data_IF_095646057058
#
_entry.id   IF_095646057058
#
_cell.length_a   1.000
_cell.length_b   1.000
_cell.length_c   1.000
_cell.angle_alpha   90.00
_cell.angle_beta   90.00
_cell.angle_gamma   90.00
#
_symmetry.space_group_name_H-M   'P 1'
#
loop_
_entity.id
_entity.type
_entity.pdbx_description
1 polymer ?
#
# COMPACT_ATOMS: atom_id res chain seq x y z
N UNK A 1 -9.27 25.36 -18.91
CA UNK A 1 -7.84 25.24 -18.57
C UNK A 1 -7.80 24.82 -17.02
N UNK A 2 -8.10 25.60 -15.94
CA UNK A 2 -7.90 25.48 -14.75
C UNK A 2 -8.46 23.95 -14.30
N UNK A 3 -9.52 23.38 -14.88
CA UNK A 3 -10.30 21.91 -14.94
C UNK A 3 -9.85 21.02 -14.98
N UNK A 4 -9.19 21.13 -16.33
CA UNK A 4 -8.05 19.93 -16.64
C UNK A 4 -7.23 19.73 -15.86
N UNK A 5 -6.53 20.70 -15.26
CA UNK A 5 -5.15 20.48 -14.56
C UNK A 5 -5.99 19.66 -13.36
N UNK A 6 -6.77 20.19 -12.40
CA UNK A 6 -7.44 19.47 -11.59
C UNK A 6 -7.89 18.17 -11.85
N UNK A 7 -8.44 17.57 -13.12
CA UNK A 7 -8.81 16.66 -13.27
C UNK A 7 -7.74 15.92 -13.56
N UNK A 8 -6.29 15.89 -14.35
CA UNK A 8 -5.10 15.39 -14.17
C UNK A 8 -4.41 15.36 -13.02
N UNK A 9 -4.43 15.86 -11.97
CA UNK A 9 -4.45 15.56 -10.59
C UNK A 9 -4.82 14.42 -10.20
N UNK A 10 -6.58 14.99 -9.99
CA UNK A 10 -7.16 13.69 -9.29
C UNK A 10 -6.85 12.46 -10.28
N UNK A 11 -6.60 12.45 -11.33
CA UNK A 11 -6.49 11.19 -12.05
C UNK A 11 -4.96 10.42 -11.39
N UNK A 12 -4.33 11.23 -11.35
CA UNK A 12 -2.85 10.97 -10.73
C UNK A 12 -2.45 10.50 -9.38
N UNK A 13 -3.71 11.14 -8.69
CA UNK A 13 -3.74 10.70 -6.84
C UNK A 13 -4.55 9.28 -6.92
N UNK A 14 -5.37 9.05 -7.96
CA UNK A 14 -6.34 7.36 -8.19
C UNK A 14 -5.53 6.45 -8.40
N UNK A 15 -4.47 7.03 -9.69
CA UNK A 15 -4.05 6.14 -10.04
C UNK A 15 -2.47 5.90 -9.24
N UNK A 16 -1.90 6.83 -8.71
CA UNK A 16 -0.45 6.58 -7.80
C UNK A 16 -0.63 6.39 -6.24
N UNK A 17 -2.00 6.36 -5.63
CA UNK A 17 -2.02 5.97 -4.15
C UNK A 17 -3.66 5.52 -4.53
N UNK A 18 -4.80 5.91 -4.92
CA UNK A 18 -6.28 5.11 -4.47
C UNK A 18 -5.83 3.80 -5.29
N UNK A 19 -5.70 3.15 -6.21
CA UNK A 19 -5.77 2.17 -7.00
C UNK A 19 -4.15 1.29 -6.00
N UNK A 20 -3.20 1.17 -6.01
CA UNK A 20 -2.66 0.57 -5.21
C UNK A 20 -3.26 0.11 -4.17
N UNK A 21 -3.48 0.90 -3.39
CA UNK A 21 -3.86 0.89 -2.16
C UNK A 21 -5.32 0.16 -1.77
N UNK A 22 -6.37 -0.03 -2.75
CA UNK A 22 -7.39 -0.22 -3.20
C UNK A 22 -7.19 -1.59 -3.20
N UNK A 23 -6.16 -1.88 -4.57
CA UNK A 23 -5.78 -3.59 -4.56
C UNK A 23 -5.33 -3.93 -3.40
N UNK A 24 -4.34 -3.72 -2.90
CA UNK A 24 -3.86 -4.76 -1.61
C UNK A 24 -4.98 -4.35 -0.62
N UNK A 25 -5.49 -3.86 -0.39
CA UNK A 25 -6.71 -3.95 0.51
C UNK A 25 -8.06 -4.74 0.66
N UNK A 26 -8.47 -4.66 -0.68
CA UNK A 26 -9.99 -4.60 -0.87
C UNK A 26 -9.65 -6.04 -2.19
N UNK A 27 -8.75 -6.45 -2.60
CA UNK A 27 -8.93 -7.30 -4.13
C UNK A 27 -8.70 -9.06 -3.19
N UNK A 28 -9.60 -9.56 -3.77
CA UNK A 28 -9.67 -11.05 -3.52
C UNK A 28 -10.51 -11.47 -2.67
N UNK A 29 -10.83 -13.01 -2.43
CA UNK A 29 -11.77 -13.64 -1.59
C UNK A 29 -10.83 -14.45 -0.88
N UNK A 30 -11.07 -15.04 0.65
CA UNK A 30 -9.82 -15.19 1.41
C UNK A 30 -10.32 -16.78 0.71
N UNK A 31 -9.20 -17.81 -0.11
CA UNK A 31 -9.42 -19.43 0.34
C UNK A 31 -9.49 -20.15 1.51
N UNK A 32 -8.64 -19.13 2.60
CA UNK A 32 -8.98 -19.80 4.11
C UNK A 32 -7.24 -19.62 5.15
N UNK A 33 -7.27 -19.70 5.76
CA UNK A 33 -6.49 -19.23 6.97
C UNK A 33 -6.12 -20.68 8.03
N UNK A 34 -4.53 -20.77 8.13
CA UNK A 34 -4.19 -21.58 8.98
C UNK A 34 -3.25 -21.57 9.92
N UNK A 35 -3.13 -21.99 11.28
CA UNK A 35 -2.37 -22.23 12.07
C UNK A 35 -0.95 -22.54 11.80
N UNK A 36 0.48 -21.89 11.57
CA UNK A 36 1.67 -22.31 11.27
C UNK A 36 2.00 -22.44 12.81
N UNK A 37 1.58 -21.21 13.56
CA UNK A 37 2.60 -21.65 14.58
C UNK A 37 1.88 -21.42 15.57
N UNK A 38 1.38 -22.51 16.71
CA UNK A 38 0.85 -22.54 18.39
C UNK A 38 2.03 -23.10 18.95
N UNK A 39 1.83 -22.96 20.38
CA UNK A 39 2.44 -23.50 21.45
C UNK A 39 4.05 -23.75 21.55
N UNK A 40 4.18 -22.55 20.74
CA UNK A 40 6.21 -23.15 20.94
C UNK A 40 6.51 -23.34 19.74
N UNK A 41 5.45 -24.19 18.75
CA UNK A 41 5.89 -24.62 17.63
C UNK A 41 5.14 -24.73 16.28
N UNK A 42 6.43 -24.48 15.37
CA UNK A 42 6.10 -24.38 14.05
C UNK A 42 5.54 -25.40 13.35
N UNK A 43 4.10 -25.75 12.56
CA UNK A 43 3.65 -26.50 12.05
C UNK A 43 3.64 -26.17 10.21
N UNK A 44 3.97 -27.20 9.41
CA UNK A 44 3.76 -27.06 7.91
C UNK A 44 2.19 -27.06 7.87
N UNK A 45 1.84 -26.79 6.67
CA UNK A 45 0.39 -26.69 6.00
C UNK A 45 0.42 -26.63 4.86
N UNK A 46 -0.50 -27.91 4.53
CA UNK A 46 -0.94 -27.83 2.82
C UNK A 46 -2.10 -28.03 2.63
N UNK A 47 -2.08 -27.00 1.57
CA UNK A 47 -3.31 -26.91 1.00
C UNK A 47 -3.01 -27.24 -0.58
N UNK A 48 -4.20 -27.75 -0.80
CA UNK A 48 -5.06 -27.42 -2.39
C UNK A 48 -5.49 -26.31 -3.02
N UNK A 49 -4.76 -26.04 -4.19
CA UNK A 49 -4.92 -24.90 -4.66
C UNK A 49 -5.58 -25.68 -6.59
N UNK A 50 -6.35 -24.83 -7.20
CA UNK A 50 -6.74 -24.84 -8.25
C UNK A 50 -6.07 -23.70 -8.93
N UNK A 51 -6.02 -24.14 -10.63
CA UNK A 51 -5.76 -23.10 -11.52
C UNK A 51 -6.45 -21.88 -10.91
N UNK A 52 -7.73 -22.05 -11.32
CA UNK A 52 -8.76 -20.75 -11.09
C UNK A 52 -8.71 -19.72 -9.87
N UNK A 53 -7.78 -20.14 -8.67
CA UNK A 53 -7.20 -19.60 -7.67
C UNK A 53 -6.15 -18.67 -7.78
N UNK A 54 -5.69 -18.46 -8.90
CA UNK A 54 -4.41 -17.93 -9.05
C UNK A 54 -5.24 -16.74 -9.70
N UNK A 55 -4.72 -15.42 -9.26
CA UNK A 55 -3.20 -14.59 -8.61
C UNK A 55 -3.60 -15.39 -6.93
N UNK A 56 -3.12 -15.68 -6.18
CA UNK A 56 -2.89 -16.20 -4.69
C UNK A 56 -1.99 -15.73 -4.35
N UNK A 57 -2.32 -14.45 -3.25
CA UNK A 57 -1.61 -13.71 -2.40
C UNK A 57 -1.68 -14.46 -0.71
N UNK A 58 -0.02 -14.33 -0.37
CA UNK A 58 0.24 -15.20 0.93
C UNK A 58 0.70 -13.87 1.89
N UNK A 59 -0.84 -14.16 3.10
CA UNK A 59 -0.74 -12.96 3.82
C UNK A 59 0.27 -14.11 5.47
N UNK A 60 0.62 -13.12 6.02
CA UNK A 60 0.63 -13.87 7.42
C UNK A 60 0.69 -13.04 8.67
N UNK A 61 -0.22 -13.74 9.47
CA UNK A 61 -0.84 -12.57 10.72
C UNK A 61 -0.01 -13.16 11.79
N UNK A 62 0.68 -12.43 12.36
CA UNK A 62 1.68 -12.49 14.15
C UNK A 62 0.67 -12.22 14.82
N UNK A 63 0.17 -13.13 15.76
CA UNK A 63 0.00 -12.72 17.02
C UNK A 63 1.10 -12.51 18.15
N UNK A 64 1.46 -11.09 18.83
CA UNK A 64 2.21 -11.09 19.39
C UNK A 64 2.01 -10.33 20.66
N UNK A 65 2.48 -10.21 21.63
CA UNK A 65 2.29 -9.37 22.99
C UNK A 65 3.50 -8.92 22.84
N UNK A 66 3.28 -7.24 21.94
CA UNK A 66 3.70 -6.12 21.60
C UNK A 66 2.60 -5.37 21.24
N UNK A 67 3.43 -3.59 21.87
CA UNK A 67 2.54 -2.46 21.08
C UNK A 67 2.81 -3.02 19.26
N UNK A 68 3.84 -2.19 19.16
CA UNK A 68 4.63 -2.53 18.38
C UNK A 68 5.84 -3.34 17.92
N UNK A 69 5.42 -4.12 16.89
CA UNK A 69 6.90 -4.51 16.56
C UNK A 69 8.22 -3.62 15.62
N UNK A 70 8.84 -2.97 16.45
CA UNK A 70 10.45 -2.58 15.94
C UNK A 70 11.47 -3.56 15.41
N UNK A 71 11.09 -4.44 14.36
CA UNK A 71 12.34 -5.30 14.14
C UNK A 71 12.95 -3.94 13.20
N UNK A 72 14.28 -3.68 13.50
CA UNK A 72 15.23 -2.79 13.04
C UNK A 72 15.68 -3.38 11.88
N UNK A 73 15.26 -3.67 10.72
CA UNK A 73 15.02 -4.25 9.46
C UNK A 73 16.03 -5.83 9.72
N UNK A 74 15.55 -6.34 10.96
CA UNK A 74 15.54 -7.73 11.34
C UNK A 74 14.52 -8.45 10.63
N UNK A 75 14.88 -10.09 10.49
CA UNK A 75 13.52 -10.38 9.83
C UNK A 75 12.86 -11.29 11.00
N UNK A 76 11.74 -11.65 11.31
CA UNK A 76 10.98 -12.05 12.11
C UNK A 76 10.23 -13.56 11.75
N UNK A 77 10.00 -13.66 10.80
CA UNK A 77 9.62 -15.12 10.47
C UNK A 77 10.48 -15.22 8.99
N UNK A 78 10.37 -16.58 8.69
CA UNK A 78 10.35 -16.81 7.21
C UNK A 78 9.48 -17.96 6.57
N UNK A 79 9.00 -17.76 5.24
CA UNK A 79 7.94 -18.37 4.51
C UNK A 79 8.25 -19.10 3.59
N UNK A 80 8.04 -20.59 3.25
CA UNK A 80 8.52 -21.22 1.99
C UNK A 80 7.08 -21.51 1.53
N UNK A 81 6.94 -21.66 0.17
CA UNK A 81 5.62 -22.67 -0.52
C UNK A 81 6.28 -23.21 -1.55
N UNK A 82 5.94 -24.48 -1.09
CA UNK A 82 6.81 -25.53 -2.19
C UNK A 82 5.67 -26.51 -2.38
N UNK A 83 5.94 -26.14 -4.43
CA UNK A 83 4.48 -27.62 -5.05
C UNK A 83 5.36 -28.25 -6.07
N UNK A 84 4.96 -30.01 -5.97
CA UNK A 84 6.12 -30.99 -6.18
C UNK A 84 7.28 -31.37 -6.33
N UNK A 85 7.95 -30.46 -5.38
CA UNK A 85 8.82 -30.38 -4.65
C UNK A 85 9.64 -29.16 -5.14
N UNK A 86 9.03 -28.12 -5.98
CA UNK A 86 10.03 -27.00 -6.14
C UNK A 86 9.29 -25.76 -5.44
N UNK A 87 10.38 -24.91 -4.76
CA UNK A 87 10.14 -23.62 -4.70
C UNK A 87 9.69 -22.64 -5.13
N UNK A 88 7.67 -22.11 -4.59
CA UNK A 88 7.37 -21.30 -5.46
C UNK A 88 7.72 -19.65 -4.76
N UNK A 89 7.69 -19.88 -3.73
CA UNK A 89 7.58 -18.61 -3.09
C UNK A 89 8.47 -19.03 -2.06
N UNK A 90 9.42 -17.70 -1.79
CA UNK A 90 10.20 -17.75 -0.28
C UNK A 90 10.32 -16.08 0.00
N UNK A 91 10.21 -16.12 1.46
CA UNK A 91 9.81 -15.08 1.61
C UNK A 91 10.72 -14.60 3.35
N UNK A 92 10.96 -13.02 3.59
CA UNK A 92 11.23 -13.01 4.70
C UNK A 92 10.22 -11.66 5.48
N UNK A 93 9.63 -11.96 6.49
CA UNK A 93 8.65 -11.30 6.91
C UNK A 93 9.48 -10.24 8.48
N UNK A 94 9.05 -9.12 7.98
CA UNK A 94 9.66 -8.14 9.34
C UNK A 94 8.41 -7.48 10.00
N UNK A 95 6.93 -7.61 9.76
CA UNK A 95 6.30 -6.74 10.14
C UNK A 95 6.23 -5.13 10.78
N UNK A 96 7.18 -4.41 9.79
CA UNK A 96 7.33 -3.13 9.75
C UNK A 96 6.44 -2.42 9.68
N UNK A 97 5.11 -2.88 8.35
CA UNK A 97 4.37 -2.04 7.93
C UNK A 97 3.13 -1.54 8.43
N UNK A 98 2.98 -2.01 9.69
CA UNK A 98 1.43 -2.57 10.58
C UNK A 98 1.43 -1.58 11.38
N UNK A 99 1.12 -0.30 10.39
CA UNK A 99 0.96 1.11 10.99
C UNK A 99 -0.32 1.52 11.91
N UNK A 100 -1.25 -0.02 11.75
CA UNK A 100 -2.37 0.10 12.73
C UNK A 100 -2.44 -1.90 12.63
N UNK A 101 -2.20 -2.11 13.84
CA UNK A 101 -1.88 -3.53 14.43
C UNK A 101 -3.26 -3.69 15.05
N UNK A 102 -4.01 -4.93 14.30
CA UNK A 102 -5.39 -5.32 15.29
C UNK A 102 -5.68 -5.59 16.44
N UNK A 103 -6.17 -5.78 17.18
CA UNK A 103 -6.47 -6.04 18.64
C UNK A 103 -7.13 -7.03 18.25
N UNK A 104 -6.79 -8.57 19.20
CA UNK A 104 -7.59 -9.58 19.18
C UNK A 104 -9.13 -9.61 19.96
N UNK A 105 -8.65 -8.89 21.42
CA UNK A 105 -9.45 -7.85 22.18
C UNK A 105 -9.39 -6.89 23.24
N UNK A 106 -10.37 -6.11 23.01
CA UNK A 106 -9.64 -4.87 24.11
C UNK A 106 -9.25 -4.97 25.64
N UNK A 107 -9.46 -6.12 25.72
CA UNK A 107 -9.29 -6.80 27.16
C UNK A 107 -7.99 -7.72 27.30
N UNK A 108 -7.62 -7.61 26.38
CA UNK A 108 -5.90 -8.40 26.22
C UNK A 108 -4.94 -7.49 25.45
N UNK A 109 -3.63 -7.40 25.75
CA UNK A 109 -2.72 -6.72 25.31
C UNK A 109 -2.34 -7.42 24.30
N UNK A 110 -2.41 -8.55 23.78
CA UNK A 110 -2.06 -9.00 21.93
C UNK A 110 -2.71 -8.87 21.07
N UNK A 111 -1.54 -7.95 20.06
CA UNK A 111 -1.84 -7.37 18.81
C UNK A 111 -1.61 -8.68 17.74
N UNK A 112 -2.41 -8.36 16.46
CA UNK A 112 -1.98 -9.19 15.09
C UNK A 112 -1.48 -7.95 14.46
N UNK A 113 -0.21 -8.39 13.61
CA UNK A 113 0.57 -7.95 12.55
C UNK A 113 0.48 -8.22 11.58
N UNK A 114 0.20 -7.49 10.46
CA UNK A 114 -0.14 -8.19 8.93
C UNK A 114 1.01 -8.37 8.04
N UNK A 115 1.75 -9.05 7.68
CA UNK A 115 2.73 -8.57 6.38
C UNK A 115 2.52 -9.69 5.17
N UNK A 116 2.68 -9.25 4.42
CA UNK A 116 2.62 -9.80 3.26
C UNK A 116 3.89 -10.38 2.16
N UNK A 117 3.64 -11.88 2.65
CA UNK A 117 4.85 -12.78 1.49
C UNK A 117 5.10 -12.73 0.53
N UNK A 118 4.06 -12.64 -0.51
CA UNK A 118 4.05 -12.22 -1.95
C UNK A 118 2.46 -12.77 -2.89
N UNK A 119 2.94 -12.82 -3.55
CA UNK A 119 1.84 -13.41 -4.46
C UNK A 119 2.40 -14.28 -5.54
N UNK A 120 1.68 -15.93 -5.53
CA UNK A 120 2.27 -16.64 -6.74
C UNK A 120 1.04 -16.53 -7.69
N UNK A 121 1.80 -15.51 -9.03
CA UNK A 121 0.63 -15.33 -10.14
C UNK A 121 -0.15 -16.61 -10.71
N UNK A 122 0.90 -17.51 -11.03
CA UNK A 122 0.40 -18.85 -11.74
C UNK A 122 0.33 -20.21 -10.84
N UNK A 123 -1.17 -20.64 -10.53
CA UNK A 123 -0.88 -22.19 -9.95
C UNK A 123 -1.39 -23.37 -10.67
N UNK A 124 -0.20 -23.70 -10.63
CA UNK A 124 -0.08 -25.21 -10.96
C UNK A 124 -1.06 -26.28 -10.02
N UNK A 125 -2.18 -26.36 -10.40
CA UNK A 125 -3.31 -27.69 -9.88
C UNK A 125 -2.19 -28.32 -8.87
N UNK A 126 -2.77 -28.66 -8.02
CA UNK A 126 -2.15 -29.62 -6.84
C UNK A 126 -1.42 -28.86 -5.52
N UNK A 127 -1.13 -30.13 -4.53
CA UNK A 127 -0.89 -29.53 -3.15
C UNK A 127 0.48 -28.65 -3.10
N UNK A 128 0.44 -27.22 -2.27
CA UNK A 128 1.22 -26.71 -1.79
C UNK A 128 1.70 -26.78 -0.26
N UNK A 129 2.86 -26.67 -0.21
CA UNK A 129 3.38 -26.93 0.94
C UNK A 129 3.94 -25.79 1.53
N UNK A 130 3.52 -24.90 2.71
CA UNK A 130 4.04 -23.93 3.22
C UNK A 130 4.51 -24.24 4.51
N UNK A 131 6.06 -23.36 4.54
CA UNK A 131 6.77 -23.63 6.02
C UNK A 131 6.99 -22.37 6.36
N UNK A 132 6.22 -22.36 7.32
CA UNK A 132 6.76 -20.79 7.95
C UNK A 132 8.19 -21.03 9.35
N UNK A 133 8.69 -20.46 9.39
CA UNK A 133 9.78 -20.63 10.44
C UNK A 133 10.41 -19.88 11.34
N UNK A 134 11.25 -19.64 12.42
CA UNK A 134 11.94 -18.06 12.83
C UNK A 134 12.70 -17.41 12.08
N UNK A 135 12.43 -16.16 11.92
CA UNK A 135 13.87 -15.62 11.71
C UNK A 135 14.84 -14.92 12.89
N UNK A 136 15.66 -13.85 12.59
CA UNK A 136 16.61 -13.55 13.10
C UNK A 136 16.31 -12.24 14.21
N UNK A 137 14.90 -12.34 14.81
CA UNK A 137 14.64 -11.16 15.93
C UNK A 137 14.08 -12.49 16.79
N UNK A 138 14.68 -12.97 17.58
CA UNK A 138 14.36 -13.74 18.74
C UNK A 138 13.61 -12.93 19.76
N UNK A 139 13.78 -11.70 19.72
CA UNK A 139 13.35 -10.93 21.15
C UNK A 139 11.34 -10.40 20.98
N UNK A 140 11.16 -11.63 20.25
CA UNK A 140 9.42 -10.83 19.74
C UNK A 140 8.81 -12.50 20.48
N UNK A 141 7.95 -11.78 21.52
CA UNK A 141 6.88 -13.08 22.17
C UNK A 141 5.81 -13.60 20.83
N UNK A 142 6.10 -14.39 20.21
CA UNK A 142 5.11 -14.73 19.58
C UNK A 142 4.59 -15.87 19.96
N UNK A 143 3.06 -15.55 19.93
CA UNK A 143 1.71 -16.51 20.26
C UNK A 143 1.58 -17.51 19.55
N UNK A 144 0.69 -16.38 18.35
CA UNK A 144 0.45 -17.51 17.67
C UNK A 144 0.77 -16.96 15.93
N UNK A 145 1.22 -17.57 15.10
CA UNK A 145 1.48 -17.23 13.49
C UNK A 145 0.06 -17.81 12.45
N UNK A 146 -0.89 -17.16 11.98
CA UNK A 146 -1.64 -17.66 11.17
C UNK A 146 -1.40 -17.25 9.71
N UNK A 147 -1.12 -18.22 8.55
CA UNK A 147 -1.25 -17.97 7.55
C UNK A 147 -2.55 -18.02 6.72
N UNK A 148 -2.69 -16.98 5.74
CA UNK A 148 -4.04 -16.83 5.14
C UNK A 148 -3.52 -16.60 3.48
N UNK A 149 -4.39 -17.24 2.62
CA UNK A 149 -4.32 -17.45 1.40
C UNK A 149 -5.35 -16.61 1.04
N UNK A 150 -4.70 -15.43 -0.13
CA UNK A 150 -6.53 -14.76 -0.83
C UNK A 150 -5.99 -15.19 -2.31
N UNK A 151 -7.65 -15.42 -2.78
CA UNK A 151 -7.38 -15.32 -4.45
C UNK A 151 -7.45 -14.17 -5.31
N UNK A 152 -7.72 -14.16 -6.35
CA UNK A 152 -7.70 -13.18 -6.78
C UNK A 152 -7.45 -11.74 -6.54
N UNK A 153 -6.29 -12.04 -5.84
CA UNK A 153 -5.65 -10.38 -5.17
C UNK A 153 -4.35 -10.01 -6.37
N UNK A 154 -4.63 -9.72 -7.37
CA UNK A 154 -3.65 -9.33 -8.13
C UNK A 154 -2.53 -8.60 -8.18
N UNK A 155 -1.34 -8.64 -8.41
CA UNK A 155 -0.30 -7.54 -8.21
C UNK A 155 -0.66 -6.27 -8.45
N UNK A 156 -0.52 -5.03 -7.89
CA UNK A 156 -0.43 -3.81 -8.06
C UNK A 156 0.85 -3.60 -9.30
N UNK A 157 -0.08 -2.97 -10.81
CA UNK A 157 1.04 -2.46 -11.21
C UNK A 157 2.09 -1.60 -10.96
N UNK A 158 3.28 -1.96 -11.40
CA UNK A 158 4.67 -1.31 -10.74
C UNK A 158 4.61 -0.07 -11.17
N UNK A 159 4.27 0.50 -12.65
CA UNK A 159 4.37 1.48 -13.29
C UNK A 159 3.00 2.21 -12.77
N UNK A 160 2.06 2.19 -12.07
CA UNK A 160 0.33 2.74 -11.98
C UNK A 160 1.18 3.92 -10.67
N UNK A 161 2.27 3.39 -9.76
CA UNK A 161 2.96 4.60 -8.80
C UNK A 161 4.04 5.67 -10.00
N UNK A 162 4.59 5.25 -10.21
CA UNK A 162 5.21 6.06 -11.03
C UNK A 162 4.68 7.49 -12.07
N UNK A 163 3.80 6.72 -12.79
CA UNK A 163 2.91 7.18 -13.99
C UNK A 163 1.83 8.09 -13.37
N UNK A 164 1.16 7.50 -12.01
CA UNK A 164 0.43 8.67 -11.11
C UNK A 164 1.06 9.77 -10.81
N UNK A 165 2.70 9.40 -10.43
CA UNK A 165 3.42 10.91 -9.77
C UNK A 165 3.69 11.81 -10.59
N UNK A 166 4.24 11.07 -11.80
CA UNK A 166 4.01 12.20 -13.25
C UNK A 166 2.80 12.82 -13.72
N UNK A 167 1.72 12.25 -13.62
CA UNK A 167 0.44 13.41 -13.90
C UNK A 167 0.16 13.88 -12.69
N UNK A 168 0.33 13.47 -11.43
CA UNK A 168 0.12 14.18 -10.09
C UNK A 168 1.07 15.56 -10.26
N UNK A 169 2.12 16.09 -11.00
CA UNK A 169 3.13 16.88 -11.34
C UNK A 169 2.54 17.45 -12.19
N UNK A 170 2.67 16.85 -13.50
CA UNK A 170 1.95 17.50 -14.29
C UNK A 170 0.69 18.05 -14.38
N UNK A 171 -0.26 17.84 -13.65
CA UNK A 171 -1.57 18.57 -12.79
C UNK A 171 -1.28 19.57 -11.77
N UNK A 172 -0.34 19.57 -11.05
CA UNK A 172 0.00 20.62 -10.63
C UNK A 172 0.59 21.63 -10.83
N UNK A 173 1.81 21.46 -11.72
CA UNK A 173 2.53 22.69 -12.49
C UNK A 173 1.30 22.94 -13.53
N UNK A 174 0.68 22.36 -14.05
CA UNK A 174 -0.17 23.41 -15.18
C UNK A 174 -1.46 23.77 -14.66
N UNK A 175 -1.94 23.54 -13.02
CA UNK A 175 -2.46 24.41 -12.40
C UNK A 175 -2.31 25.95 -11.65
N UNK A 176 -0.76 25.33 -11.19
CA UNK A 176 -0.55 26.58 -10.46
C UNK A 176 -0.49 28.00 -11.54
N UNK A 177 0.27 27.16 -12.76
CA UNK A 177 0.41 27.84 -14.20
C UNK A 177 -0.70 28.85 -14.69
N UNK A 178 -1.68 27.89 -14.63
CA UNK A 178 -2.97 29.06 -14.74
C UNK A 178 -3.23 29.72 -13.70
N UNK A 179 -2.62 29.98 -12.64
CA UNK A 179 -3.22 30.93 -11.66
C UNK A 179 -2.20 31.86 -11.61
N UNK A 180 -0.86 31.97 -11.66
CA UNK A 180 0.18 32.62 -12.17
C UNK A 180 -0.34 33.35 -13.21
N UNK A 181 -0.83 33.13 -14.69
CA UNK A 181 -0.58 33.45 -16.31
C UNK A 181 -2.68 33.78 -16.15
N UNK A 182 -3.11 33.14 -15.56
CA UNK A 182 -4.99 33.83 -15.60
C UNK A 182 -5.51 34.72 -15.44
N UNK A 183 -4.64 35.56 -14.81
CA UNK A 183 -5.17 37.12 -14.15
C UNK A 183 -5.07 38.38 -14.91
N UNK A 184 -4.26 38.12 -16.53
CA UNK A 184 -4.33 38.85 -17.22
C UNK A 184 -5.39 39.40 -18.35
N UNK A 185 -6.74 39.84 -17.50
CA UNK A 185 -7.51 40.71 -18.12
C UNK A 185 -6.95 41.62 -19.03
N UNK A 186 -7.61 41.41 -20.52
CA UNK A 186 -6.95 42.71 -21.07
C UNK A 186 -7.04 43.76 -20.28
N UNK A 187 -5.96 45.27 -20.21
CA UNK A 187 -6.31 46.26 -19.70
C UNK A 187 -7.14 46.77 -20.96
N UNK A 188 -8.22 47.39 -20.80
CA UNK A 188 -9.24 47.73 -21.59
C UNK A 188 -8.56 49.11 -22.15
N UNK A 189 -8.68 48.65 -23.43
CA UNK A 189 -7.42 49.87 -23.82
C UNK A 189 -9.29 51.36 -24.55
N UNK A 190 -10.05 51.20 -23.94
CA UNK A 190 -11.19 52.83 -23.48
C UNK A 190 -10.90 53.58 -22.27
N UNK A 191 -9.77 52.43 -20.97
CA UNK A 191 -9.30 53.05 -19.89
C UNK A 191 -8.67 54.33 -19.38
N UNK A 192 -9.48 55.82 -19.84
CA UNK A 192 -8.89 57.31 -19.68
C UNK A 192 -8.40 56.77 -18.27
N UNK A 193 -7.09 57.74 -18.33
CA UNK A 193 -6.75 57.36 -16.94
C UNK A 193 -7.31 58.79 -16.06
N UNK A 194 -7.31 58.47 -14.99
CA UNK A 194 -7.93 59.62 -14.13
C UNK A 194 -7.73 61.02 -13.89
N UNK A 195 -8.41 62.00 -14.22
CA UNK A 195 -8.12 63.02 -14.36
C UNK A 195 -7.22 63.81 -13.49
N UNK A 196 -6.15 64.46 -13.72
CA UNK A 196 -5.53 65.14 -13.19
C UNK A 196 -5.87 66.06 -11.84
N UNK A 197 -6.00 65.70 -10.65
CA UNK A 197 -6.41 66.57 -9.34
C UNK A 197 -5.54 68.39 -9.26
N UNK A 198 -6.44 68.99 -10.19
CA UNK A 198 -5.39 70.14 -10.05
C UNK A 198 -6.28 70.79 -8.82
N UNK A 199 -5.09 71.59 -8.25
CA UNK A 199 -5.44 72.36 -6.67
C UNK A 199 -4.19 71.85 -5.63
N UNK A 200 -3.23 72.58 -5.99
CA UNK A 200 -2.08 72.97 -5.31
C UNK A 200 -1.69 73.97 -5.89
N UNK A 201 -2.11 75.50 -5.68
CA UNK A 201 -1.45 76.78 -5.72
C UNK A 201 -0.31 76.99 -3.85
N UNK A 202 0.80 77.28 -4.56
CA UNK A 202 1.47 77.28 -3.68
C UNK A 202 2.17 78.70 -3.89
N UNK A 203 2.28 80.02 -3.53
CA UNK A 203 2.61 81.20 -3.65
C UNK A 203 4.29 81.14 -3.36
N UNK A 204 5.13 81.69 -3.86
CA UNK A 204 6.24 82.51 -3.16
C UNK A 204 7.18 83.41 -4.29
#
# INVERSE_FOLDING_TARGET
MRFLFVLILLAGTAIGFVYPWAMSNFSGHEIGAWRVYDQGRFRPVTVTLKAGDAPVRVLVDLTAKAERIVSQQRTVLTLTAATAGRTVLASTLQFNHADNPRQVSPQLPDKIFRDEAGVIETVSPGTYLFTAGPGDADDIPIRAVDLILRSGAGEIDQRARPVGYGLMAVGLIGFLLTLAFGGRRPENPNSKPPPPRWGRGSST
#
